data_IF_708725920457
#
_entry.id   IF_708725920457
#
_cell.length_a   1.000
_cell.length_b   1.000
_cell.length_c   1.000
_cell.angle_alpha   90.00
_cell.angle_beta   90.00
_cell.angle_gamma   90.00
#
_symmetry.space_group_name_H-M   'P 1'
#
loop_
_entity.id
_entity.type
_entity.pdbx_description
1 polymer ?
#
# COMPACT_ATOMS: atom_id res chain seq x y z
N UNK A 1 31.98 -49.07 10.30
CA UNK A 1 32.20 -48.38 11.26
C UNK A 1 32.60 -47.14 10.71
N UNK A 2 31.88 -45.35 10.70
CA UNK A 2 31.64 -44.20 10.79
C UNK A 2 30.75 -43.76 10.16
N UNK A 3 29.67 -43.75 10.45
CA UNK A 3 28.71 -42.44 9.55
C UNK A 3 29.46 -41.08 10.20
N UNK A 4 29.31 -39.90 8.69
CA UNK A 4 29.97 -39.03 8.56
C UNK A 4 28.40 -38.15 8.28
N UNK A 5 27.98 -37.75 9.16
CA UNK A 5 26.81 -36.32 8.77
C UNK A 5 27.85 -35.64 8.50
N UNK A 6 27.47 -35.34 6.85
CA UNK A 6 27.65 -33.65 6.78
C UNK A 6 26.30 -32.39 7.06
N UNK A 7 26.82 -31.67 7.74
CA UNK A 7 26.16 -30.34 8.40
C UNK A 7 25.02 -29.38 6.73
N UNK A 8 23.87 -29.43 6.91
CA UNK A 8 23.07 -27.95 6.95
C UNK A 8 23.40 -26.48 6.86
N UNK A 9 24.44 -26.19 6.22
CA UNK A 9 24.86 -24.80 5.65
C UNK A 9 23.67 -24.18 4.99
N UNK A 10 22.60 -23.78 6.29
CA UNK A 10 21.36 -22.53 5.88
C UNK A 10 22.33 -21.52 6.17
N UNK A 11 22.75 -20.78 4.61
CA UNK A 11 23.28 -19.22 5.36
C UNK A 11 22.44 -18.46 4.57
N UNK A 12 21.55 -18.14 5.43
CA UNK A 12 20.72 -17.19 5.08
C UNK A 12 21.00 -15.97 5.40
N UNK A 13 21.54 -15.29 4.13
CA UNK A 13 21.50 -14.19 4.12
C UNK A 13 20.70 -12.99 4.98
N UNK A 14 20.25 -13.28 6.17
CA UNK A 14 20.01 -12.41 7.10
C UNK A 14 20.80 -10.84 6.61
N UNK A 15 20.57 -10.26 5.66
CA UNK A 15 20.90 -8.93 5.76
C UNK A 15 19.85 -7.93 6.90
N UNK A 16 20.64 -7.77 7.91
CA UNK A 16 20.50 -6.97 9.00
C UNK A 16 21.39 -5.79 8.75
N UNK A 17 20.18 -4.92 7.63
CA UNK A 17 19.92 -3.87 6.88
C UNK A 17 18.93 -3.05 8.21
N UNK A 18 19.33 -3.10 9.52
CA UNK A 18 19.19 -2.44 10.83
C UNK A 18 18.36 -1.57 10.26
N UNK A 19 17.14 -1.39 10.31
CA UNK A 19 15.77 -0.96 10.23
C UNK A 19 15.70 -1.06 11.44
N UNK A 20 16.51 -0.85 12.73
CA UNK A 20 16.24 -0.82 13.95
C UNK A 20 15.05 0.55 14.38
N UNK A 21 13.74 0.48 14.15
CA UNK A 21 12.77 1.23 14.90
C UNK A 21 11.44 0.71 15.52
N UNK A 22 11.80 0.13 16.17
CA UNK A 22 11.33 -0.99 17.22
C UNK A 22 11.19 -0.83 18.15
N UNK A 23 12.57 -0.88 19.09
CA UNK A 23 12.82 0.09 20.52
C UNK A 23 12.66 1.27 20.32
N UNK A 24 11.79 1.89 21.49
CA UNK A 24 11.48 3.00 21.77
C UNK A 24 12.36 3.51 22.92
N UNK A 25 12.78 4.97 23.32
CA UNK A 25 13.52 5.26 23.83
C UNK A 25 13.39 6.22 24.61
N UNK A 26 13.75 6.92 25.69
CA UNK A 26 13.60 8.24 26.54
C UNK A 26 15.24 8.78 26.59
N UNK A 27 15.94 8.25 26.04
CA UNK A 27 17.23 8.75 25.84
C UNK A 27 18.67 7.94 25.73
N UNK A 28 19.73 8.57 25.30
CA UNK A 28 21.04 8.29 24.38
C UNK A 28 21.37 7.23 24.85
N UNK A 29 21.27 6.55 26.39
CA UNK A 29 22.01 5.52 26.72
C UNK A 29 20.95 4.46 26.70
N UNK A 30 19.63 4.67 25.89
CA UNK A 30 18.98 2.98 26.27
C UNK A 30 18.95 2.03 25.29
N UNK A 31 20.01 2.49 23.87
CA UNK A 31 19.73 2.08 22.73
C UNK A 31 20.90 0.68 23.06
N UNK A 32 21.08 0.16 21.92
CA UNK A 32 22.10 -1.14 22.10
C UNK A 32 23.24 -0.16 21.35
N UNK A 33 24.39 -0.98 21.53
CA UNK A 33 25.64 -0.32 20.80
C UNK A 33 25.74 -0.64 19.39
N UNK A 34 26.17 1.07 18.63
CA UNK A 34 25.56 1.37 17.56
C UNK A 34 24.48 1.45 17.08
N UNK A 35 23.31 2.23 17.95
CA UNK A 35 22.39 2.72 17.87
C UNK A 35 22.22 4.11 18.53
N UNK A 36 21.51 5.25 17.98
CA UNK A 36 21.11 6.30 19.18
C UNK A 36 19.72 6.83 18.99
N UNK A 37 19.49 7.29 20.41
CA UNK A 37 18.11 7.41 20.50
C UNK A 37 17.74 8.92 19.82
N UNK A 38 16.67 8.58 18.23
CA UNK A 38 16.20 9.55 17.38
C UNK A 38 15.61 10.47 18.38
N UNK A 39 15.31 11.80 17.65
CA UNK A 39 14.36 13.18 17.85
C UNK A 39 12.49 12.26 17.91
N UNK A 40 12.28 11.29 17.10
CA UNK A 40 11.02 10.44 17.16
C UNK A 40 11.03 9.71 18.36
N UNK A 41 12.11 9.34 18.96
CA UNK A 41 12.12 8.08 20.50
C UNK A 41 12.13 7.06 19.90
N UNK A 42 13.02 6.74 19.16
CA UNK A 42 12.93 5.47 18.63
C UNK A 42 14.84 5.50 18.48
N UNK A 43 15.39 4.23 18.84
CA UNK A 43 16.39 3.38 18.96
C UNK A 43 17.02 3.04 17.41
N UNK A 44 17.78 4.12 16.49
CA UNK A 44 18.14 3.83 15.13
C UNK A 44 19.49 3.80 14.91
N UNK A 45 19.70 3.46 13.92
CA UNK A 45 21.52 3.66 13.21
C UNK A 45 21.45 5.44 13.12
N UNK A 46 22.53 6.11 13.28
CA UNK A 46 22.97 7.32 13.71
C UNK A 46 22.46 8.04 12.27
N UNK A 47 22.67 7.25 11.35
CA UNK A 47 22.57 7.58 10.28
C UNK A 47 20.63 8.12 9.68
N UNK A 48 19.76 7.19 10.36
CA UNK A 48 18.36 7.06 10.69
C UNK A 48 17.30 7.48 11.52
N UNK A 49 18.27 7.81 12.90
CA UNK A 49 17.41 8.17 13.81
C UNK A 49 16.94 9.56 14.34
N UNK A 50 15.78 9.70 14.41
CA UNK A 50 14.46 10.59 14.37
C UNK A 50 13.74 10.17 12.64
N UNK A 51 13.95 9.51 12.00
CA UNK A 51 13.25 9.44 10.61
C UNK A 51 12.30 8.39 11.05
N UNK A 52 12.03 7.30 12.30
CA UNK A 52 11.40 5.92 12.13
C UNK A 52 10.09 6.61 12.43
N UNK A 53 9.22 6.05 11.11
CA UNK A 53 7.78 5.88 10.86
C UNK A 53 7.20 5.30 12.40
N UNK A 54 6.86 5.56 13.01
CA UNK A 54 5.99 5.40 14.28
C UNK A 54 5.30 3.68 13.50
N UNK A 55 5.68 2.49 13.12
CA UNK A 55 4.84 1.46 13.14
C UNK A 55 3.62 1.77 14.11
N UNK A 56 2.57 2.58 13.72
CA UNK A 56 1.16 2.17 15.04
C UNK A 56 0.55 1.20 14.98
N UNK A 57 1.24 0.07 15.65
CA UNK A 57 0.97 -0.88 16.39
C UNK A 57 1.16 -1.15 17.41
N UNK A 58 0.41 -0.23 18.41
CA UNK A 58 0.24 0.01 19.64
C UNK A 58 -1.09 -0.51 19.63
N UNK A 59 -1.71 -1.62 20.05
CA UNK A 59 -2.66 -1.96 20.11
C UNK A 59 -3.20 -1.86 21.89
N UNK A 60 -4.68 -0.97 21.91
CA UNK A 60 -4.75 -0.24 23.17
C UNK A 60 -6.13 0.60 23.01
N UNK A 61 -7.52 -0.62 22.16
CA UNK A 61 -8.06 0.55 23.04
C UNK A 61 -9.82 -0.62 22.06
N UNK A 62 -10.36 -1.64 22.60
CA UNK A 62 -11.61 -1.75 22.09
C UNK A 62 -12.64 -0.56 22.37
N UNK A 63 -12.73 -0.09 21.18
CA UNK A 63 -14.11 0.39 20.81
C UNK A 63 -14.66 -0.88 19.67
N UNK A 64 -15.63 -1.31 20.40
CA UNK A 64 -17.09 -2.06 19.78
C UNK A 64 -17.41 -0.93 18.46
N UNK A 65 -16.78 -0.86 17.61
CA UNK A 65 -17.55 -0.16 16.41
C UNK A 65 -16.92 -1.18 14.96
N UNK A 66 -18.40 -1.45 14.33
CA UNK A 66 -18.62 -1.97 13.20
C UNK A 66 -18.01 -1.26 11.94
N UNK A 67 -16.36 -0.79 11.61
CA UNK A 67 -15.50 -0.49 10.35
C UNK A 67 -15.01 -1.21 9.82
N UNK A 68 -14.99 -1.92 8.58
CA UNK A 68 -13.84 -3.04 7.99
C UNK A 68 -12.57 -1.65 7.74
N UNK A 69 -11.07 -2.51 8.62
CA UNK A 69 -10.35 -1.99 8.49
C UNK A 69 -10.19 -2.23 7.31
N UNK A 70 -10.02 -1.26 6.52
CA UNK A 70 -9.47 -1.07 4.76
C UNK A 70 -7.69 -1.11 4.71
N UNK A 71 -7.73 -2.05 4.84
CA UNK A 71 -5.82 -2.23 4.28
C UNK A 71 -5.18 -1.42 4.02
N UNK A 72 -5.01 -0.22 4.05
CA UNK A 72 -4.54 0.10 2.51
C UNK A 72 -2.91 0.61 3.46
N UNK A 73 -2.29 -0.35 1.58
CA UNK A 73 -0.39 -0.90 2.39
C UNK A 73 0.23 0.97 2.88
N UNK A 74 0.48 0.41 4.00
CA UNK A 74 1.01 1.45 4.99
C UNK A 74 2.62 2.00 4.55
N UNK A 75 3.16 3.06 4.06
CA UNK A 75 4.55 3.76 4.07
C UNK A 75 4.93 4.06 3.21
N UNK A 76 4.22 3.67 1.94
CA UNK A 76 4.93 4.67 0.50
C UNK A 76 4.65 6.09 0.38
N UNK A 77 5.26 6.12 -0.67
CA UNK A 77 5.51 7.60 -1.30
C UNK A 77 3.90 7.32 -2.14
N UNK A 78 3.08 8.19 -2.14
CA UNK A 78 1.53 8.00 -2.79
C UNK A 78 1.65 8.93 -4.04
N UNK A 79 0.61 8.51 -5.44
CA UNK A 79 0.62 9.36 -6.50
C UNK A 79 -0.60 9.63 -6.65
N UNK A 80 -1.46 10.59 -7.25
CA UNK A 80 -2.62 10.55 -7.12
C UNK A 80 -3.16 9.50 -8.43
N UNK A 81 -3.59 9.00 -8.04
CA UNK A 81 -5.19 8.57 -9.29
C UNK A 81 -6.22 9.02 -9.53
N UNK A 82 -7.08 9.59 -10.47
CA UNK A 82 -7.61 10.13 -10.74
C UNK A 82 -8.26 9.14 -12.00
N UNK A 83 -9.86 9.16 -11.93
CA UNK A 83 -10.85 7.68 -12.40
C UNK A 83 -11.96 8.34 -12.24
N UNK A 84 -12.38 8.22 -13.89
CA UNK A 84 -13.47 9.12 -14.32
C UNK A 84 -14.50 7.49 -14.94
N UNK A 85 -15.80 7.49 -14.10
CA UNK A 85 -16.67 6.79 -14.97
C UNK A 85 -17.57 7.28 -16.40
N UNK A 86 -17.66 7.06 -17.42
CA UNK A 86 -18.21 7.39 -18.11
C UNK A 86 -19.60 6.39 -18.61
N UNK A 87 -20.46 6.87 -17.44
CA UNK A 87 -21.39 6.01 -18.30
C UNK A 87 -22.07 5.43 -16.59
N UNK A 88 -23.06 4.57 -16.18
CA UNK A 88 -23.48 4.13 -14.47
C UNK A 88 -22.85 2.47 -14.90
N UNK A 89 -21.80 2.79 -14.19
CA UNK A 89 -20.45 2.05 -13.27
C UNK A 89 -20.33 1.93 -12.25
N UNK A 90 -19.40 0.71 -11.67
CA UNK A 90 -18.65 0.83 -10.37
C UNK A 90 -17.13 0.38 -10.70
N UNK A 91 -16.06 1.18 -10.30
CA UNK A 91 -14.66 0.51 -10.38
C UNK A 91 -14.21 0.12 -9.30
N UNK A 92 -13.56 -1.12 -8.80
CA UNK A 92 -12.82 -1.24 -7.75
C UNK A 92 -10.95 -0.91 -7.74
N UNK A 93 -10.75 -0.05 -6.99
CA UNK A 93 -9.16 -0.19 -7.06
C UNK A 93 -8.80 -0.72 -5.73
N UNK A 94 -7.96 -1.81 -6.02
CA UNK A 94 -7.60 -2.78 -4.93
C UNK A 94 -6.72 -2.51 -3.60
N UNK A 95 -7.39 -2.31 -3.00
CA UNK A 95 -6.45 -2.17 -1.84
C UNK A 95 -6.93 -0.43 -0.94
N UNK A 96 -7.68 0.08 -2.13
CA UNK A 96 -7.84 1.63 -2.48
C UNK A 96 -9.63 1.69 -1.97
N UNK A 97 -10.47 0.81 -2.00
CA UNK A 97 -11.60 1.45 -2.24
C UNK A 97 -12.64 1.12 -3.64
N UNK A 98 -13.38 1.89 -3.74
CA UNK A 98 -13.81 2.25 -5.14
C UNK A 98 -15.00 3.39 -5.56
N UNK A 99 -14.86 3.71 -6.80
CA UNK A 99 -15.40 5.03 -7.33
C UNK A 99 -16.87 4.05 -8.12
N UNK A 100 -17.86 5.02 -7.81
CA UNK A 100 -19.11 4.68 -8.04
C UNK A 100 -19.49 5.81 -9.19
N UNK A 101 -20.82 5.88 -10.15
CA UNK A 101 -21.40 6.59 -10.95
C UNK A 101 -22.34 7.46 -10.23
N UNK A 102 -23.17 6.71 -9.12
CA UNK A 102 -23.77 6.67 -8.65
C UNK A 102 -23.38 8.13 -7.18
N UNK A 103 -24.34 8.91 -6.76
CA UNK A 103 -24.00 9.20 -5.10
C UNK A 103 -23.12 8.77 -4.54
N UNK A 104 -22.25 9.35 -3.67
CA UNK A 104 -21.73 10.94 -3.73
C UNK A 104 -21.09 11.17 -4.54
N UNK A 105 -20.13 9.47 -5.26
CA UNK A 105 -18.82 10.42 -6.22
C UNK A 105 -18.98 10.58 -7.45
N UNK A 106 -19.50 10.63 -7.78
CA UNK A 106 -20.68 10.96 -9.42
C UNK A 106 -19.71 10.49 -10.10
N UNK A 107 -19.20 9.66 -10.19
CA UNK A 107 -18.05 9.07 -11.23
C UNK A 107 -17.00 9.50 -11.50
N UNK A 108 -16.55 10.43 -10.44
CA UNK A 108 -15.42 10.93 -10.80
C UNK A 108 -14.70 10.77 -8.99
N UNK A 109 -13.29 10.25 -8.72
CA UNK A 109 -12.80 10.02 -7.82
C UNK A 109 -11.16 9.79 -7.70
N UNK A 110 -10.95 10.35 -7.00
CA UNK A 110 -8.98 10.55 -6.52
C UNK A 110 -9.02 9.60 -5.48
N UNK A 111 -8.09 8.59 -5.58
CA UNK A 111 -7.33 7.66 -5.00
C UNK A 111 -5.77 8.52 -4.72
N UNK A 112 -5.25 7.56 -3.42
CA UNK A 112 -3.73 7.99 -2.99
C UNK A 112 -3.22 6.49 -3.28
N UNK A 113 -2.53 6.40 -4.27
CA UNK A 113 -2.03 5.04 -4.83
C UNK A 113 -0.53 4.82 -4.16
N UNK A 114 0.00 3.66 -3.89
CA UNK A 114 1.76 3.58 -3.86
C UNK A 114 2.05 3.69 -5.39
N UNK A 115 3.03 4.18 -5.33
CA UNK A 115 4.48 4.79 -6.27
C UNK A 115 4.99 3.68 -6.19
N UNK A 116 4.97 2.97 -7.45
CA UNK A 116 6.01 1.51 -7.92
C UNK A 116 5.69 0.65 -7.40
N UNK A 117 4.36 0.13 -7.08
CA UNK A 117 3.50 -0.95 -7.12
C UNK A 117 2.56 -1.00 -7.91
N UNK A 118 2.09 -2.90 -8.07
CA UNK A 118 1.26 -2.66 -8.76
C UNK A 118 -0.21 -2.71 -8.46
N UNK A 119 -0.76 -2.22 -9.36
CA UNK A 119 -2.08 -1.89 -8.90
C UNK A 119 -3.10 -2.39 -9.96
N UNK A 120 -4.34 -3.17 -9.08
CA UNK A 120 -5.58 -3.76 -10.31
C UNK A 120 -6.32 -2.41 -9.81
N UNK A 121 -7.02 -2.85 -11.34
CA UNK A 121 -8.72 -1.82 -11.20
C UNK A 121 -9.81 -3.33 -11.93
N UNK A 122 -10.95 -2.91 -11.25
CA UNK A 122 -11.68 -4.27 -11.95
C UNK A 122 -13.06 -3.23 -12.26
N UNK A 123 -13.37 -3.16 -13.15
CA UNK A 123 -14.37 -2.75 -13.54
C UNK A 123 -15.78 -3.57 -13.37
N UNK A 124 -16.50 -3.34 -12.66
CA UNK A 124 -17.55 -4.49 -12.65
C UNK A 124 -19.50 -3.55 -13.23
N UNK A 125 -19.35 -4.90 -13.60
CA UNK A 125 -20.95 -4.58 -14.74
C UNK A 125 -22.25 -4.06 -13.38
N UNK A 126 -22.77 -3.17 -13.88
CA UNK A 126 -24.26 -2.53 -13.52
C UNK A 126 -25.30 -2.93 -14.41
N UNK A 127 -26.59 -2.94 -13.02
CA UNK A 127 -27.48 -3.76 -13.39
C UNK A 127 -27.95 -3.64 -15.09
N UNK A 128 -27.77 -2.26 -15.65
CA UNK A 128 -28.20 -2.06 -16.69
C UNK A 128 -26.91 -1.45 -17.97
N UNK A 129 -25.84 -1.71 -17.45
CA UNK A 129 -24.64 -1.52 -18.23
C UNK A 129 -23.75 -2.51 -18.34
N UNK A 130 -22.78 -2.27 -19.34
CA UNK A 130 -21.75 -3.62 -19.19
C UNK A 130 -20.68 -2.33 -19.15
N UNK A 131 -19.20 -2.51 -18.94
CA UNK A 131 -17.97 -2.37 -19.00
C UNK A 131 -17.80 -2.28 -20.30
N UNK A 132 -17.78 -1.41 -21.36
CA UNK A 132 -16.88 -1.34 -22.69
C UNK A 132 -15.37 -1.24 -23.31
N UNK A 133 -14.92 0.19 -22.32
CA UNK A 133 -13.49 -0.17 -22.39
C UNK A 133 -12.90 0.45 -21.45
N UNK A 134 -11.69 0.65 -20.88
CA UNK A 134 -10.85 1.75 -20.26
C UNK A 134 -10.13 2.90 -21.53
N UNK A 135 -10.54 4.05 -21.14
CA UNK A 135 -10.37 4.94 -22.00
C UNK A 135 -8.67 5.59 -20.73
N UNK A 136 -7.77 6.28 -21.36
CA UNK A 136 -6.48 6.83 -20.99
C UNK A 136 -5.44 5.58 -20.93
N UNK A 137 -3.98 6.16 -20.53
CA UNK A 137 -2.76 5.18 -19.91
C UNK A 137 -3.12 5.43 -18.82
N UNK A 138 -2.48 4.12 -18.37
CA UNK A 138 -2.03 2.85 -18.91
C UNK A 138 -3.47 2.00 -19.16
N UNK A 139 -4.32 1.73 -19.03
CA UNK A 139 -5.48 0.84 -18.87
C UNK A 139 -5.71 1.01 -20.42
N UNK A 140 -5.97 1.73 -21.38
CA UNK A 140 -6.16 1.79 -22.46
C UNK A 140 -6.31 0.05 -23.42
N UNK A 141 -7.23 -0.29 -23.99
CA UNK A 141 -6.98 -1.69 -24.67
C UNK A 141 -7.10 -2.65 -24.08
N UNK A 142 -6.80 -2.63 -22.02
CA UNK A 142 -7.35 -3.33 -21.41
C UNK A 142 -8.55 -4.19 -20.93
N UNK A 143 -8.84 -5.63 -20.55
CA UNK A 143 -9.84 -5.96 -20.81
C UNK A 143 -10.92 -5.40 -19.27
N UNK A 144 -11.81 -6.38 -18.46
CA UNK A 144 -12.60 -5.59 -17.71
C UNK A 144 -11.75 -5.21 -16.66
N UNK A 145 -10.21 -5.73 -16.13
CA UNK A 145 -9.60 -5.66 -15.09
C UNK A 145 -8.17 -5.05 -16.08
N UNK A 146 -7.90 -4.00 -15.31
CA UNK A 146 -6.56 -2.76 -15.46
C UNK A 146 -6.38 -3.26 -14.44
N UNK A 147 -4.52 -3.63 -15.00
CA UNK A 147 -3.46 -4.11 -14.37
C UNK A 147 -2.44 -2.89 -14.68
N UNK A 148 -1.60 -2.27 -13.94
CA UNK A 148 -0.50 -1.08 -14.07
C UNK A 148 0.52 -1.03 -12.41
N UNK A 149 1.15 -0.34 -13.03
CA UNK A 149 2.54 0.43 -12.29
C UNK A 149 2.31 1.78 -12.12
N UNK A 150 1.69 2.61 -10.91
CA UNK A 150 1.81 4.19 -10.91
C UNK A 150 3.14 4.32 -11.01
N UNK A 151 3.36 5.65 -12.07
CA UNK A 151 5.07 6.42 -11.76
C UNK A 151 4.92 7.36 -11.62
N UNK A 152 3.69 7.82 -11.32
CA UNK A 152 3.03 9.41 -10.91
C UNK A 152 1.95 9.60 -10.86
N UNK A 153 1.39 10.68 -11.15
CA UNK A 153 -0.01 11.09 -11.74
C UNK A 153 -0.83 10.11 -12.39
N UNK A 154 -1.84 9.37 -12.49
CA UNK A 154 -2.34 8.74 -13.65
C UNK A 154 -3.98 9.35 -13.99
N UNK A 155 -4.67 9.12 -14.72
CA UNK A 155 -6.14 9.94 -15.70
C UNK A 155 -6.29 8.88 -15.82
N UNK A 156 -7.55 7.92 -15.57
CA UNK A 156 -7.80 6.50 -16.17
C UNK A 156 -9.23 7.12 -16.19
N UNK A 157 -10.50 6.26 -17.19
CA UNK A 157 -11.26 6.56 -17.55
C UNK A 157 -11.89 5.06 -17.80
N UNK A 158 -13.29 4.97 -17.49
CA UNK A 158 -14.05 4.04 -17.07
C UNK A 158 -15.34 3.83 -18.13
N UNK A 159 -15.30 3.43 -19.31
CA UNK A 159 -16.44 3.35 -20.30
C UNK A 159 -17.42 2.58 -20.28
N UNK A 160 -18.53 2.60 -19.70
CA UNK A 160 -19.85 1.30 -19.49
C UNK A 160 -20.95 1.91 -20.66
N UNK A 161 -21.68 1.07 -20.84
CA UNK A 161 -23.12 1.21 -22.12
C UNK A 161 -24.23 0.34 -22.11
#
# INVERSE_FOLDING_TARGET
>A
MRVLLLAVGLTGCYDAGAVDCTLSCGGSGECASGQVCGSDGFCAAPDIAGHCVASTDDGGGMVAGDAAVDSQPDGGVRVPLHLKIDGDGRVTVTGYGACEKTAPDNGDCTFQVALAQQLDLVAAPYPTRIFEAWTGTPCALQDETCTFIPFGSNDIHAKFK
#
